data_IF_367516031863
#
_entry.id   IF_367516031863
#
_cell.length_a   1.000
_cell.length_b   1.000
_cell.length_c   1.000
_cell.angle_alpha   90.00
_cell.angle_beta   90.00
_cell.angle_gamma   90.00
#
_symmetry.space_group_name_H-M   'P 1'
#
loop_
_entity.id
_entity.type
_entity.pdbx_description
1 polymer ?
#
# COMPACT_ATOMS: atom_id res chain seq x y z
N UNK A 1 30.35 16.51 -18.46
CA UNK A 1 31.08 15.12 -17.20
C UNK A 1 30.36 15.49 -15.99
N UNK A 2 29.03 14.80 -16.42
CA UNK A 2 28.12 14.64 -15.04
C UNK A 2 28.95 13.35 -14.35
N UNK A 3 29.11 13.53 -13.32
CA UNK A 3 29.81 12.04 -12.70
C UNK A 3 28.50 11.28 -12.24
N UNK A 4 28.67 9.97 -12.61
CA UNK A 4 27.88 8.84 -11.47
C UNK A 4 27.71 8.52 -10.06
N UNK A 5 28.14 9.40 -9.49
CA UNK A 5 28.67 9.13 -7.68
C UNK A 5 27.15 9.47 -7.26
N UNK A 6 26.34 10.43 -7.49
CA UNK A 6 24.94 10.77 -6.42
C UNK A 6 24.32 9.93 -6.86
N UNK A 7 23.92 8.59 -7.82
CA UNK A 7 22.95 7.62 -8.06
C UNK A 7 23.06 7.01 -6.74
N UNK A 8 24.42 6.44 -7.00
CA UNK A 8 24.58 4.96 -5.82
C UNK A 8 24.51 5.97 -4.42
N UNK A 9 25.12 6.49 -3.86
CA UNK A 9 24.81 7.56 -2.27
C UNK A 9 23.96 7.36 -2.30
N UNK A 10 22.77 8.19 -3.01
CA UNK A 10 21.42 7.79 -2.85
C UNK A 10 20.63 6.14 -2.57
N UNK A 11 20.81 5.37 -3.18
CA UNK A 11 20.82 4.10 -2.92
C UNK A 11 21.45 3.40 -1.77
N UNK A 12 22.61 3.51 -1.42
CA UNK A 12 22.99 2.88 -0.33
C UNK A 12 22.62 4.01 1.05
N UNK A 13 21.61 5.38 0.71
CA UNK A 13 21.26 5.99 2.18
C UNK A 13 19.88 5.68 2.20
N UNK A 14 18.95 4.65 1.36
CA UNK A 14 17.92 4.07 1.26
C UNK A 14 18.06 2.77 1.95
N UNK A 15 19.40 2.27 1.35
CA UNK A 15 19.66 0.69 2.03
C UNK A 15 20.19 0.54 3.42
N UNK A 16 21.17 1.57 3.57
CA UNK A 16 21.48 1.47 5.10
C UNK A 16 20.54 1.70 6.02
N UNK A 17 19.21 2.13 5.99
CA UNK A 17 17.63 2.37 6.80
C UNK A 17 17.38 0.84 6.99
N UNK A 18 17.47 -0.20 6.45
CA UNK A 18 16.96 -1.57 7.08
C UNK A 18 17.74 -2.70 6.75
N UNK A 19 19.44 -2.48 7.23
CA UNK A 19 19.73 -3.75 8.04
C UNK A 19 19.60 -3.68 8.91
N UNK A 20 18.82 -4.89 9.53
CA UNK A 20 18.89 -6.05 10.57
C UNK A 20 17.32 -5.36 11.79
N UNK A 21 16.39 -6.09 12.08
CA UNK A 21 15.75 -5.50 12.66
C UNK A 21 14.67 -6.90 13.05
N UNK A 22 15.00 -8.30 13.88
CA UNK A 22 13.95 -8.55 14.59
C UNK A 22 13.62 -7.53 15.31
N UNK A 23 12.28 -7.66 16.21
CA UNK A 23 11.81 -6.09 16.16
C UNK A 23 12.60 -5.49 17.76
N UNK A 24 13.60 -5.37 17.43
CA UNK A 24 14.18 -4.76 19.15
C UNK A 24 13.62 -3.52 19.37
N UNK A 25 13.30 -3.50 20.44
CA UNK A 25 13.33 -2.58 21.37
C UNK A 25 13.69 -1.27 21.33
N UNK A 26 13.91 -0.29 21.44
CA UNK A 26 14.16 1.43 21.23
C UNK A 26 15.78 1.24 21.53
N UNK A 27 15.54 2.99 21.08
CA UNK A 27 17.43 3.36 21.28
C UNK A 27 18.26 3.93 19.89
N UNK A 28 18.88 4.41 19.14
CA UNK A 28 19.80 4.50 19.09
C UNK A 28 20.13 4.26 16.99
N UNK A 29 19.54 4.14 16.51
CA UNK A 29 19.52 4.56 14.93
C UNK A 29 19.11 5.85 14.60
N UNK A 30 19.63 6.71 14.14
CA UNK A 30 19.49 8.36 13.80
C UNK A 30 18.29 8.05 12.72
N UNK A 31 17.17 8.19 13.48
CA UNK A 31 15.43 8.23 13.18
C UNK A 31 15.06 8.91 11.70
N UNK A 32 15.52 8.59 10.50
CA UNK A 32 14.56 9.47 9.35
C UNK A 32 13.09 8.82 9.67
N UNK A 33 12.29 10.44 9.66
CA UNK A 33 10.98 10.65 10.04
C UNK A 33 9.89 10.22 8.79
N UNK A 34 9.20 9.53 8.58
CA UNK A 34 8.14 8.93 8.06
C UNK A 34 6.88 8.90 8.61
N UNK A 35 5.75 9.14 7.38
CA UNK A 35 4.13 9.02 7.99
C UNK A 35 3.40 8.81 7.18
N UNK A 36 2.08 8.19 7.84
CA UNK A 36 1.38 7.19 6.60
C UNK A 36 0.18 8.04 6.96
N UNK A 37 -0.16 8.03 8.29
CA UNK A 37 -1.22 8.28 9.02
C UNK A 37 -1.08 9.67 9.92
N UNK A 38 -2.33 10.16 10.60
CA UNK A 38 -2.24 11.19 11.47
C UNK A 38 -1.74 11.06 12.73
N UNK A 39 -1.10 11.22 14.04
CA UNK A 39 -0.98 11.00 15.42
C UNK A 39 -1.37 11.37 16.22
N UNK A 40 -2.25 12.48 15.80
CA UNK A 40 -2.50 13.30 16.83
C UNK A 40 -3.19 12.41 17.95
N UNK A 41 -3.37 12.34 19.09
CA UNK A 41 -4.23 11.55 20.11
C UNK A 41 -5.70 11.76 19.41
N UNK A 42 -5.50 13.15 19.15
CA UNK A 42 -7.12 14.15 19.62
C UNK A 42 -8.24 13.58 18.09
N UNK A 43 -7.01 13.27 17.31
CA UNK A 43 -8.00 12.61 15.47
C UNK A 43 -8.45 11.02 15.55
N UNK A 44 -8.12 10.33 16.72
CA UNK A 44 -8.20 8.97 16.84
C UNK A 44 -9.86 8.44 16.68
N UNK A 45 -10.52 8.24 15.90
CA UNK A 45 -11.47 7.54 16.03
C UNK A 45 -12.06 6.30 17.46
N UNK A 46 -12.98 6.09 18.01
CA UNK A 46 -13.40 4.87 18.77
C UNK A 46 -13.31 3.58 17.71
N UNK A 47 -13.05 2.33 18.18
CA UNK A 47 -12.68 1.27 17.53
C UNK A 47 -14.33 0.81 17.15
N UNK A 48 -15.46 1.10 17.81
CA UNK A 48 -16.81 1.56 16.81
C UNK A 48 -17.35 2.71 16.56
N UNK A 49 -17.44 2.87 15.29
CA UNK A 49 -17.73 3.72 14.41
C UNK A 49 -19.12 3.91 14.62
N UNK A 50 -20.06 5.20 14.40
CA UNK A 50 -21.22 4.99 13.53
C UNK A 50 -21.35 5.48 12.68
N UNK A 51 -22.06 5.27 11.16
CA UNK A 51 -22.18 5.69 9.91
C UNK A 51 -23.49 6.05 9.89
N UNK A 52 -24.08 6.87 9.14
CA UNK A 52 -25.24 7.08 7.96
C UNK A 52 -25.00 7.28 6.96
N UNK A 53 -26.03 7.45 6.05
CA UNK A 53 -25.53 7.75 4.76
C UNK A 53 -27.11 7.86 4.03
N UNK A 54 -27.28 8.98 3.03
CA UNK A 54 -28.50 9.24 2.32
C UNK A 54 -28.42 9.03 0.97
N UNK A 55 -29.49 8.55 0.32
CA UNK A 55 -29.49 8.61 -0.88
C UNK A 55 -28.89 9.62 -1.79
N UNK A 56 -28.41 10.08 -3.00
CA UNK A 56 -28.11 8.62 -3.72
C UNK A 56 -26.89 7.97 -4.08
N UNK A 57 -25.92 8.17 -2.18
CA UNK A 57 -25.30 7.39 -2.63
C UNK A 57 -25.37 5.82 -2.40
N UNK A 58 -24.58 5.20 -3.24
CA UNK A 58 -24.03 3.60 -3.22
C UNK A 58 -24.32 3.02 -1.80
N UNK A 59 -25.09 2.90 -1.23
CA UNK A 59 -25.56 1.90 -0.62
C UNK A 59 -24.66 0.49 0.10
N UNK A 60 -24.47 -0.45 -1.48
CA UNK A 60 -23.45 -1.47 -1.45
C UNK A 60 -22.64 -1.46 -1.45
N UNK A 61 -22.10 -0.38 -2.11
CA UNK A 61 -20.51 0.30 -2.07
C UNK A 61 -20.02 0.50 -0.77
N UNK A 62 -20.90 1.16 0.40
CA UNK A 62 -20.81 1.69 1.53
C UNK A 62 -20.59 -0.01 2.29
N UNK A 63 -21.31 -0.88 2.02
CA UNK A 63 -21.55 -1.96 2.92
C UNK A 63 -19.99 -2.79 2.51
N UNK A 64 -20.04 -3.00 0.95
CA UNK A 64 -18.84 -3.57 0.89
C UNK A 64 -17.37 -3.16 1.47
N UNK A 65 -17.20 -1.27 1.52
CA UNK A 65 -16.23 -0.74 2.06
C UNK A 65 -16.32 -1.34 3.67
N UNK A 66 -16.86 -1.28 4.53
CA UNK A 66 -17.34 -1.17 6.06
C UNK A 66 -16.81 -2.93 6.26
N UNK A 67 -17.52 -3.75 5.37
CA UNK A 67 -17.14 -4.97 5.94
C UNK A 67 -15.84 -5.41 5.24
N UNK A 68 -15.19 -4.54 4.43
CA UNK A 68 -13.61 -5.05 4.41
C UNK A 68 -12.73 -4.90 5.41
N UNK A 69 -12.93 -3.98 6.34
CA UNK A 69 -12.19 -2.91 7.07
C UNK A 69 -12.28 -3.50 8.35
N UNK A 70 -13.90 -3.85 8.62
CA UNK A 70 -14.06 -4.63 9.68
C UNK A 70 -13.56 -6.28 9.59
N UNK A 71 -13.00 -6.94 8.37
CA UNK A 71 -12.50 -8.16 7.91
C UNK A 71 -11.12 -7.93 8.02
N UNK A 72 -10.32 -6.73 7.74
CA UNK A 72 -9.02 -6.68 7.79
C UNK A 72 -8.37 -5.46 8.90
N UNK A 73 -9.21 -5.13 9.91
CA UNK A 73 -8.64 -4.40 11.17
C UNK A 73 -9.81 -4.61 12.53
N UNK A 74 -9.69 -3.90 13.72
CA UNK A 74 -10.38 -4.33 14.28
C UNK A 74 -11.46 -3.36 14.19
N UNK A 75 -11.77 -2.28 13.44
CA UNK A 75 -12.91 -1.37 13.78
C UNK A 75 -14.13 -2.52 13.26
N UNK A 76 -15.17 -1.43 13.87
CA UNK A 76 -16.70 -2.30 14.04
C UNK A 76 -17.54 -0.74 13.38
N UNK A 77 -18.12 -1.19 12.37
CA UNK A 77 -18.92 -0.13 11.72
C UNK A 77 -20.68 -0.54 12.47
N UNK A 78 -21.31 1.09 13.13
CA UNK A 78 -23.06 0.29 13.18
C UNK A 78 -23.49 1.40 12.40
N UNK A 79 -24.43 1.00 11.20
CA UNK A 79 -25.48 1.66 10.82
C UNK A 79 -26.16 2.33 11.87
N UNK A 80 -26.61 3.69 11.48
CA UNK A 80 -28.09 4.25 11.88
C UNK A 80 -28.95 4.92 11.17
N UNK A 81 -29.77 4.98 10.98
CA UNK A 81 -31.15 5.62 10.69
C UNK A 81 -30.95 7.36 10.65
N UNK A 82 -30.18 7.95 11.66
CA UNK A 82 -30.43 8.99 11.46
C UNK A 82 -29.14 9.45 11.80
N UNK A 83 -28.23 11.09 12.21
CA UNK A 83 -27.32 11.18 13.17
C UNK A 83 -28.02 12.01 14.05
N UNK A 84 -26.83 12.17 15.38
CA UNK A 84 -27.48 12.02 16.45
C UNK A 84 -26.50 13.44 16.93
N UNK A 85 -27.24 13.96 18.27
CA UNK A 85 -26.19 15.05 18.60
C UNK A 85 -25.47 14.49 19.64
N UNK A 86 -24.29 15.21 20.07
CA UNK A 86 -23.23 14.41 21.44
C UNK A 86 -22.62 13.24 21.10
N UNK A 87 -22.64 12.80 19.73
CA UNK A 87 -22.03 11.43 19.17
C UNK A 87 -20.80 11.59 18.16
N UNK A 88 -20.29 11.02 17.96
CA UNK A 88 -19.29 11.19 17.06
C UNK A 88 -19.90 9.98 16.07
N UNK A 89 -19.50 10.27 14.66
CA UNK A 89 -19.81 9.22 13.73
C UNK A 89 -19.71 9.67 12.09
N UNK A 90 -19.51 8.69 11.13
CA UNK A 90 -19.57 9.67 9.88
C UNK A 90 -20.74 9.11 9.32
N UNK A 91 -21.19 10.50 9.00
CA UNK A 91 -21.89 11.02 7.70
C UNK A 91 -21.85 10.91 6.25
N UNK A 92 -21.65 10.51 5.54
CA UNK A 92 -21.66 9.76 3.79
C UNK A 92 -22.72 10.89 3.36
N UNK A 93 -22.34 12.15 2.98
CA UNK A 93 -23.58 13.16 1.94
C UNK A 93 -23.03 13.34 0.73
N UNK A 94 -23.66 13.49 -0.27
CA UNK A 94 -23.88 13.70 -1.74
C UNK A 94 -23.50 15.16 -1.62
N UNK A 95 -22.70 15.44 -1.90
CA UNK A 95 -22.17 17.00 -2.39
C UNK A 95 -21.57 17.46 -3.77
N UNK A 96 -21.44 16.18 -4.55
CA UNK A 96 -20.83 15.95 -6.02
C UNK A 96 -19.19 16.85 -5.81
N UNK A 97 -18.75 16.68 -4.20
CA UNK A 97 -17.00 16.71 -4.15
C UNK A 97 -16.90 15.18 -3.62
N UNK A 98 -15.38 14.89 -4.16
CA UNK A 98 -14.98 13.43 -3.11
C UNK A 98 -13.94 14.13 -1.88
N UNK A 99 -14.20 14.04 -1.08
CA UNK A 99 -13.73 14.81 0.18
C UNK A 99 -13.93 14.24 1.31
N UNK A 100 -13.03 14.00 2.50
CA UNK A 100 -12.82 13.71 3.51
C UNK A 100 -11.49 14.14 4.14
N UNK A 101 -12.13 14.66 6.02
CA UNK A 101 -10.78 15.21 6.75
C UNK A 101 -10.25 14.22 7.20
N UNK A 102 -8.96 14.62 7.75
CA UNK A 102 -8.14 13.29 7.90
C UNK A 102 -7.81 12.82 9.42
N UNK A 103 -8.45 11.86 9.70
CA UNK A 103 -8.85 11.56 11.48
C UNK A 103 -10.11 12.04 11.25
N UNK A 104 -10.52 11.88 12.71
CA UNK A 104 -11.97 12.36 13.84
C UNK A 104 -11.75 13.74 14.24
N UNK A 105 -11.99 14.24 13.46
CA UNK A 105 -11.58 16.11 13.58
C UNK A 105 -12.92 16.65 14.71
N UNK A 106 -13.95 15.35 14.98
CA UNK A 106 -14.93 15.96 15.50
C UNK A 106 -15.53 15.38 16.47
N UNK A 107 -15.57 15.21 17.98
CA UNK A 107 -15.75 14.41 18.86
C UNK A 107 -17.45 14.40 19.26
N UNK A 108 -18.15 15.27 18.85
CA UNK A 108 -19.07 16.09 19.44
C UNK A 108 -20.64 15.40 18.44
N UNK A 109 -20.11 15.85 16.96
CA UNK A 109 -20.99 15.95 16.15
C UNK A 109 -20.33 15.04 14.99
N UNK A 110 -21.24 14.72 13.98
CA UNK A 110 -21.16 13.84 12.90
C UNK A 110 -20.34 14.31 11.79
N UNK A 111 -19.15 13.68 11.30
CA UNK A 111 -17.94 13.99 10.29
C UNK A 111 -18.67 13.92 9.02
N UNK A 112 -18.47 14.95 7.93
CA UNK A 112 -19.05 14.17 6.85
C UNK A 112 -17.89 13.68 6.13
N UNK A 113 -18.32 12.73 4.87
CA UNK A 113 -17.55 12.86 4.18
C UNK A 113 -18.40 13.00 3.13
N UNK A 114 -17.91 13.65 1.80
CA UNK A 114 -18.19 14.17 1.32
C UNK A 114 -18.17 13.21 -0.04
N UNK A 115 -19.12 12.74 -0.83
CA UNK A 115 -19.12 11.48 -2.16
C UNK A 115 -19.82 12.73 -3.31
N UNK A 116 -19.37 12.36 -4.61
CA UNK A 116 -20.16 13.14 -5.56
C UNK A 116 -19.70 11.59 -6.76
N UNK A 117 -20.71 11.94 -7.29
CA UNK A 117 -20.92 10.87 -8.78
C UNK A 117 -19.65 10.44 -9.38
N UNK A 118 -18.22 10.66 -9.25
CA UNK A 118 -16.98 10.31 -9.55
C UNK A 118 -16.31 9.18 -8.49
N UNK A 119 -16.40 9.31 -7.41
CA UNK A 119 -16.46 8.07 -6.21
C UNK A 119 -17.50 7.78 -5.44
N UNK A 120 -18.53 7.99 -6.09
CA UNK A 120 -20.21 7.28 -5.69
C UNK A 120 -19.97 5.83 -5.98
N UNK A 121 -18.60 5.16 -5.80
CA UNK A 121 -18.44 3.39 -6.38
C UNK A 121 -17.58 2.97 -4.77
N UNK A 122 -17.04 1.60 -4.98
CA UNK A 122 -16.50 1.02 -4.30
C UNK A 122 -15.15 1.86 -3.87
N UNK A 123 -14.44 2.24 -4.88
CA UNK A 123 -12.97 2.95 -4.78
C UNK A 123 -13.43 4.20 -3.94
N UNK A 124 -13.97 4.81 -4.47
CA UNK A 124 -14.30 6.44 -3.99
C UNK A 124 -14.66 6.45 -2.31
N UNK A 125 -15.57 5.61 -2.13
CA UNK A 125 -16.22 5.76 -1.12
C UNK A 125 -14.90 5.16 0.01
N UNK A 126 -14.18 3.85 -0.59
CA UNK A 126 -13.05 3.49 0.48
C UNK A 126 -11.88 4.45 0.63
N UNK A 127 -11.61 5.11 -0.69
CA UNK A 127 -10.21 6.06 -0.49
C UNK A 127 -10.85 7.34 0.97
N UNK A 128 -12.27 8.20 0.39
CA UNK A 128 -12.20 8.70 1.33
C UNK A 128 -12.82 8.26 2.48
N UNK A 129 -13.17 7.44 3.06
CA UNK A 129 -13.37 6.65 4.26
C UNK A 129 -11.33 6.43 4.84
N UNK A 130 -10.84 6.21 4.28
CA UNK A 130 -9.11 6.00 4.68
C UNK A 130 -8.72 7.26 5.30
N UNK A 131 -8.76 8.45 4.20
CA UNK A 131 -9.08 9.19 5.07
C UNK A 131 -9.41 9.61 6.40
N UNK A 132 -10.62 9.63 6.18
CA UNK A 132 -11.46 9.78 7.61
C UNK A 132 -10.95 8.93 8.80
N UNK A 133 -10.06 7.91 8.39
CA UNK A 133 -9.55 6.85 9.65
C UNK A 133 -7.66 7.30 9.78
N UNK A 134 -7.64 8.46 8.92
CA UNK A 134 -6.54 9.48 9.37
C UNK A 134 -5.64 8.69 8.52
N UNK A 135 -5.16 8.13 7.05
CA UNK A 135 -4.33 7.89 6.57
C UNK A 135 -4.18 9.08 5.19
N UNK A 136 -2.82 9.71 4.89
CA UNK A 136 -2.45 10.68 4.35
C UNK A 136 -2.35 9.98 2.48
N UNK A 137 -2.74 10.56 1.68
CA UNK A 137 -2.00 10.56 0.54
C UNK A 137 -0.80 9.99 0.45
N UNK A 138 -0.46 9.21 0.05
CA UNK A 138 1.16 8.89 0.07
C UNK A 138 2.28 9.56 -0.38
N UNK A 139 2.07 10.25 -1.70
CA UNK A 139 2.89 11.29 -2.18
C UNK A 139 2.96 12.45 -1.26
N UNK A 140 2.16 12.83 -0.61
CA UNK A 140 2.00 13.89 0.73
C UNK A 140 3.09 13.73 2.00
N UNK A 141 3.43 12.03 1.46
CA UNK A 141 4.38 12.12 2.95
C UNK A 141 5.53 12.81 2.87
N UNK A 142 6.44 12.91 4.06
CA UNK A 142 7.18 14.00 4.14
C UNK A 142 8.51 13.12 3.64
N UNK A 143 8.84 12.54 3.53
CA UNK A 143 10.23 11.36 2.54
C UNK A 143 9.84 11.03 1.26
N UNK A 144 8.56 11.62 0.71
CA UNK A 144 8.39 11.61 -0.49
C UNK A 144 9.67 11.69 -1.59
N UNK A 145 10.28 12.68 -1.25
CA UNK A 145 11.15 12.84 -2.43
C UNK A 145 12.11 12.44 -2.49
N UNK A 146 12.45 11.05 -1.49
CA UNK A 146 13.09 10.12 -2.27
C UNK A 146 12.55 8.99 -3.15
N UNK A 147 11.03 8.92 -3.06
CA UNK A 147 10.75 8.16 -3.98
C UNK A 147 9.74 8.37 -4.87
N UNK A 148 9.52 9.40 -4.93
CA UNK A 148 8.72 10.61 -6.20
C UNK A 148 9.54 11.62 -6.67
N UNK A 149 9.68 12.41 -7.66
CA UNK A 149 9.19 13.56 -8.35
C UNK A 149 8.25 14.33 -8.67
N UNK A 150 8.01 15.50 -8.22
CA UNK A 150 6.35 16.35 -8.44
C UNK A 150 7.12 17.21 -9.45
N UNK A 151 6.44 17.49 -10.71
CA UNK A 151 6.26 18.27 -11.42
C UNK A 151 5.11 19.31 -11.51
N UNK A 152 5.50 20.17 -10.39
CA UNK A 152 4.42 21.17 -10.38
C UNK A 152 4.40 22.01 -11.43
N UNK A 153 4.75 22.37 -12.37
CA UNK A 153 4.92 23.24 -13.52
C UNK A 153 3.81 22.72 -14.55
N UNK A 154 4.04 21.04 -14.16
CA UNK A 154 2.80 20.36 -15.25
C UNK A 154 1.61 20.08 -14.72
N UNK A 155 0.99 20.38 -13.34
CA UNK A 155 -0.53 20.57 -12.62
C UNK A 155 -1.35 21.74 -13.33
N UNK A 156 -2.25 21.41 -12.74
CA UNK A 156 -3.49 22.47 -13.02
C UNK A 156 -3.04 23.30 -11.27
N UNK A 157 -3.32 25.15 -11.81
CA UNK A 157 -2.64 25.71 -10.74
C UNK A 157 -3.45 25.49 -9.35
N UNK A 158 -4.27 25.16 -9.52
CA UNK A 158 -5.62 24.89 -7.90
C UNK A 158 -5.25 23.18 -7.50
N UNK A 159 -4.32 22.80 -8.60
CA UNK A 159 -4.10 21.26 -7.45
C UNK A 159 -2.37 21.38 -7.03
N UNK A 160 -2.08 22.27 -7.27
CA UNK A 160 -0.67 22.16 -6.97
C UNK A 160 -0.39 22.22 -5.16
N UNK A 161 -1.31 22.27 -4.37
CA UNK A 161 -1.28 21.70 -3.12
C UNK A 161 -1.52 20.16 -2.62
N UNK A 162 -2.55 19.61 -3.72
CA UNK A 162 -2.81 18.04 -3.76
C UNK A 162 -1.80 17.55 -3.69
N UNK A 163 0.18 17.82 -3.36
CA UNK A 163 1.33 17.12 -3.16
C UNK A 163 1.67 17.51 -2.21
N UNK A 164 1.38 18.52 -1.42
CA UNK A 164 2.01 19.40 -0.21
C UNK A 164 2.18 18.51 0.87
N UNK A 165 3.76 18.25 0.60
CA UNK A 165 4.42 17.12 2.29
C UNK A 165 3.81 17.79 3.87
N UNK A 166 3.24 17.04 4.31
CA UNK A 166 2.80 16.64 5.48
C UNK A 166 3.87 17.23 6.70
N UNK A 167 4.22 18.31 7.54
CA UNK A 167 5.34 18.32 8.64
C UNK A 167 5.67 17.37 9.10
N UNK A 168 7.23 17.25 9.42
CA UNK A 168 7.78 16.32 10.09
C UNK A 168 7.56 16.27 11.43
N UNK A 169 6.88 17.32 12.03
CA UNK A 169 7.10 17.24 14.00
C UNK A 169 5.96 16.38 14.10
N UNK A 170 4.10 16.47 13.66
CA UNK A 170 3.33 15.82 14.42
C UNK A 170 3.62 14.15 13.74
N UNK A 171 4.19 13.03 14.23
CA UNK A 171 4.16 11.33 13.08
C UNK A 171 5.22 11.20 13.23
N UNK A 172 5.75 10.07 13.72
CA UNK A 172 6.20 8.87 13.77
C UNK A 172 5.09 8.04 13.98
N UNK A 173 5.19 6.87 13.74
CA UNK A 173 4.88 5.78 14.58
C UNK A 173 4.49 4.54 13.43
N UNK A 174 5.31 3.63 13.50
CA UNK A 174 5.25 2.16 12.85
C UNK A 174 6.39 1.93 11.80
N UNK A 175 6.77 2.88 11.33
CA UNK A 175 8.42 2.74 10.77
C UNK A 175 8.12 1.62 8.69
N UNK A 176 6.81 2.23 8.88
CA UNK A 176 6.30 1.79 7.13
C UNK A 176 7.07 2.68 6.55
N UNK A 177 7.63 1.91 5.55
CA UNK A 177 8.30 2.16 4.40
C UNK A 177 7.47 2.47 2.94
N UNK A 178 7.59 3.76 2.23
CA UNK A 178 7.20 3.98 0.96
C UNK A 178 6.23 3.13 -0.18
N UNK A 179 5.17 2.68 0.00
CA UNK A 179 4.36 2.16 -1.13
C UNK A 179 3.81 2.71 -2.04
N UNK A 180 4.59 2.41 -3.26
CA UNK A 180 3.81 2.76 -4.46
C UNK A 180 2.55 2.40 -5.36
N UNK A 181 2.61 1.08 -4.52
CA UNK A 181 1.14 0.61 -4.66
C UNK A 181 0.02 0.61 -4.09
N UNK A 182 -0.02 1.55 -2.78
CA UNK A 182 -1.14 2.42 -2.17
C UNK A 182 -2.19 2.82 -2.51
N UNK A 183 -3.38 2.20 -2.23
CA UNK A 183 -4.59 3.09 -2.45
C UNK A 183 -4.97 4.17 -2.59
N UNK A 184 -3.78 5.15 -1.53
CA UNK A 184 -3.67 6.42 -1.51
C UNK A 184 -2.25 7.17 -2.12
N UNK A 185 -1.91 6.29 -3.07
CA UNK A 185 -1.10 6.48 -3.81
C UNK A 185 -2.06 7.37 -5.28
N UNK A 186 -1.70 8.57 -5.55
CA UNK A 186 -2.02 8.97 -6.62
C UNK A 186 -0.69 8.14 -8.04
N UNK A 187 -1.86 8.02 -9.61
CA UNK A 187 -0.91 7.95 -10.67
C UNK A 187 -0.10 8.62 -11.25
N UNK A 188 0.26 8.45 -12.15
CA UNK A 188 2.05 9.16 -12.37
C UNK A 188 1.39 10.54 -13.90
N UNK A 189 -0.08 10.41 -13.78
CA UNK A 189 -0.75 11.89 -14.51
C UNK A 189 -1.80 12.36 -13.81
N UNK A 190 -1.95 12.05 -12.30
CA UNK A 190 -2.70 13.06 -11.47
C UNK A 190 -2.44 14.36 -11.76
N UNK A 191 -3.41 14.83 -11.42
CA UNK A 191 -3.55 16.77 -11.54
C UNK A 191 -2.87 16.83 -12.77
N UNK A 192 -2.71 16.50 -14.04
CA UNK A 192 -1.68 17.07 -14.84
C UNK A 192 -2.59 18.24 -15.86
N UNK A 193 -2.04 18.53 -16.36
CA UNK A 193 -2.42 19.59 -17.26
C UNK A 193 -2.39 18.35 -18.72
N UNK A 194 -3.68 18.33 -19.29
CA UNK A 194 -3.96 17.23 -20.51
C UNK A 194 -3.45 15.75 -20.05
N UNK A 195 -2.45 15.36 -20.80
CA UNK A 195 -1.98 14.15 -20.83
C UNK A 195 -0.75 13.85 -20.03
N UNK A 196 0.03 14.66 -19.07
CA UNK A 196 1.21 14.64 -18.61
C UNK A 196 1.07 13.68 -17.34
N UNK A 197 2.65 13.96 -17.17
CA UNK A 197 2.89 12.66 -16.21
C UNK A 197 3.47 14.05 -14.98
N UNK A 198 3.31 14.19 -13.82
CA UNK A 198 3.25 14.81 -13.10
C UNK A 198 4.16 14.42 -11.50
N UNK A 199 4.12 13.46 -11.35
CA UNK A 199 4.48 12.33 -10.36
C UNK A 199 5.23 11.29 -11.24
N UNK A 200 6.60 11.10 -11.02
CA UNK A 200 7.40 10.50 -11.60
C UNK A 200 8.18 9.49 -10.29
N UNK A 201 7.88 8.53 -9.82
CA UNK A 201 8.59 7.49 -9.32
C UNK A 201 10.36 7.49 -9.66
N UNK A 202 11.13 7.50 -8.67
CA UNK A 202 12.47 7.78 -8.56
C UNK A 202 12.87 6.19 -8.77
N UNK A 203 12.44 5.18 -9.33
CA UNK A 203 12.65 3.72 -9.43
C UNK A 203 11.69 3.75 -10.65
N UNK A 204 11.83 3.91 -11.89
CA UNK A 204 10.87 4.41 -13.14
C UNK A 204 10.01 2.47 -13.22
N UNK A 205 10.08 1.41 -12.47
CA UNK A 205 9.79 0.06 -12.47
C UNK A 205 8.62 0.35 -11.99
N UNK A 206 8.72 1.41 -11.34
CA UNK A 206 7.07 1.13 -10.38
C UNK A 206 6.36 2.50 -11.12
N UNK A 207 6.66 2.64 -12.39
CA UNK A 207 5.50 3.79 -13.00
C UNK A 207 4.26 3.53 -13.11
N UNK A 208 4.18 1.77 -13.49
CA UNK A 208 2.95 1.48 -13.56
C UNK A 208 2.39 0.74 -11.90
N UNK A 209 2.81 1.31 -11.15
CA UNK A 209 2.71 0.32 -9.74
C UNK A 209 1.33 1.29 -9.04
N UNK A 210 1.98 2.79 -9.33
CA UNK A 210 1.19 3.81 -8.60
C UNK A 210 -0.63 4.48 -9.16
N UNK A 211 -1.01 4.45 -8.29
CA UNK A 211 -2.78 5.08 -8.92
C UNK A 211 -3.68 3.69 -9.18
N UNK A 212 -3.29 2.77 -8.19
CA UNK A 212 -3.77 1.10 -8.40
C UNK A 212 -5.58 2.09 -7.81
N UNK A 213 -6.61 1.33 -7.71
CA UNK A 213 -7.85 1.31 -7.21
C UNK A 213 -8.25 0.21 -6.77
N UNK A 214 -7.83 -0.90 -6.66
CA UNK A 214 -8.62 -2.36 -6.46
C UNK A 214 -8.97 -2.72 -5.24
N UNK A 215 -7.54 -2.16 -4.56
CA UNK A 215 -7.60 -3.25 -3.25
C UNK A 215 -6.56 -2.47 -2.36
N UNK A 216 -6.55 -2.86 -0.92
CA UNK A 216 -5.53 -2.17 0.17
C UNK A 216 -4.13 -2.75 0.21
N UNK A 217 -3.04 -2.00 0.20
CA UNK A 217 -1.58 -2.74 0.04
C UNK A 217 -1.99 -3.16 1.65
N UNK A 218 -0.94 -4.34 1.62
CA UNK A 218 -0.32 -5.02 2.98
C UNK A 218 0.00 -3.93 3.66
N UNK A 219 0.58 -2.71 3.30
CA UNK A 219 0.77 -1.53 4.13
C UNK A 219 -0.59 -0.58 4.66
N UNK A 220 -0.94 -0.20 3.62
CA UNK A 220 -2.26 0.52 3.80
C UNK A 220 -3.09 -0.10 5.61
N UNK A 221 -3.31 -1.59 5.48
CA UNK A 221 -3.61 -2.14 6.73
C UNK A 221 -2.87 -2.43 7.60
N UNK A 222 -1.37 -2.49 7.41
CA UNK A 222 -0.69 -2.81 8.49
C UNK A 222 -0.62 -1.54 9.36
N UNK A 223 -0.60 -0.25 8.46
CA UNK A 223 -0.41 0.69 9.39
C UNK A 223 -1.71 1.52 9.91
N UNK A 224 -3.15 0.99 9.78
CA UNK A 224 -4.22 0.95 10.76
C UNK A 224 -4.16 -0.39 12.06
N UNK A 225 -3.66 -1.19 11.79
CA UNK A 225 -3.85 -2.32 12.92
C UNK A 225 -3.23 -1.60 13.72
N UNK A 226 -1.47 -1.12 13.42
CA UNK A 226 -0.74 -0.89 14.42
C UNK A 226 -0.96 0.27 14.98
N UNK A 227 -2.21 1.39 14.06
CA UNK A 227 -2.83 2.33 15.11
C UNK A 227 -3.38 2.61 16.02
N UNK A 228 -4.76 2.04 15.33
CA UNK A 228 -6.22 1.25 16.39
C UNK A 228 -6.26 0.11 17.22
N UNK A 229 -5.33 -0.94 16.39
CA UNK A 229 -5.62 -2.85 17.18
C UNK A 229 -4.52 -2.52 18.12
N UNK A 230 -3.92 -2.08 18.74
CA UNK A 230 -3.00 -2.28 20.01
C UNK A 230 -3.79 -2.78 21.14
N UNK A 231 -4.18 -4.10 20.55
CA UNK A 231 -5.54 -4.59 22.12
C UNK A 231 -5.24 -4.47 23.37
N UNK A 232 -6.06 -4.11 24.45
CA UNK A 232 -5.54 -4.15 25.62
C UNK A 232 -6.12 -5.75 25.89
N UNK A 233 -6.41 -6.53 24.93
CA UNK A 233 -7.05 -8.12 24.88
C UNK A 233 -6.16 -8.76 24.46
N UNK A 234 -4.75 -8.43 24.08
CA UNK A 234 -3.81 -9.32 23.50
C UNK A 234 -3.04 -8.92 24.97
N UNK A 235 -2.49 -9.80 26.04
CA UNK A 235 -1.80 -10.00 27.16
C UNK A 235 -0.75 -10.21 26.42
N UNK A 236 -0.20 -10.26 25.23
CA UNK A 236 1.25 -10.35 25.10
C UNK A 236 1.21 -9.53 23.33
N UNK A 237 2.36 -9.16 23.50
CA UNK A 237 3.05 -9.24 22.03
C UNK A 237 3.32 -10.01 21.34
N UNK A 238 3.28 -10.53 20.27
CA UNK A 238 3.61 -11.54 18.99
C UNK A 238 4.60 -10.72 18.24
N UNK A 239 5.62 -11.89 18.21
CA UNK A 239 6.67 -11.28 17.53
C UNK A 239 6.01 -12.30 15.79
N UNK A 240 6.13 -11.42 14.66
CA UNK A 240 5.72 -11.56 13.57
C UNK A 240 7.35 -11.50 12.72
N UNK A 241 7.68 -12.77 11.64
CA UNK A 241 8.83 -12.77 10.61
C UNK A 241 7.93 -11.94 9.30
N UNK A 242 9.11 -12.12 8.79
CA UNK A 242 8.88 -11.61 7.09
C UNK A 242 7.92 -10.52 7.04
N UNK A 243 8.43 -9.65 7.71
CA UNK A 243 7.52 -8.28 7.91
C UNK A 243 5.75 -8.41 8.28
N UNK A 244 5.55 -9.68 8.67
CA UNK A 244 3.90 -9.57 9.39
C UNK A 244 3.92 -8.87 10.44
N UNK A 245 2.20 -9.00 10.53
CA UNK A 245 1.96 -8.06 12.07
C UNK A 245 1.17 -8.93 13.08
N UNK A 246 1.20 -8.53 13.90
CA UNK A 246 -0.24 -9.45 14.96
C UNK A 246 -1.52 -9.29 14.11
N UNK A 247 -2.55 -10.21 14.33
CA UNK A 247 -3.26 -9.90 13.86
C UNK A 247 -4.41 -9.48 14.88
N UNK A 248 -5.07 -8.26 14.31
CA UNK A 248 -6.25 -7.80 15.06
C UNK A 248 -7.67 -8.61 15.84
N UNK A 249 -7.41 -9.69 14.94
CA UNK A 249 -8.74 -10.21 15.33
C UNK A 249 -8.75 -11.72 16.17
N UNK A 250 -7.20 -11.96 16.46
CA UNK A 250 -6.03 -13.49 16.97
C UNK A 250 -4.81 -13.14 17.29
N UNK A 251 -4.69 -12.83 18.93
CA UNK A 251 -3.57 -12.71 18.95
C UNK A 251 -2.23 -13.50 19.14
N UNK A 252 -2.82 -14.87 19.12
CA UNK A 252 -1.84 -15.88 18.33
C UNK A 252 -1.70 -16.16 16.84
N UNK A 253 -1.91 -15.34 15.97
CA UNK A 253 -1.92 -15.35 14.93
C UNK A 253 -0.92 -13.95 14.65
N UNK A 254 -0.30 -13.97 13.37
CA UNK A 254 0.56 -12.94 12.66
C UNK A 254 -0.34 -12.91 11.31
N UNK A 255 -0.53 -11.69 10.69
CA UNK A 255 -1.21 -11.29 9.55
C UNK A 255 0.35 -11.14 8.40
N UNK A 256 0.10 -12.71 7.81
CA UNK A 256 1.30 -12.08 6.48
C UNK A 256 1.50 -11.63 5.83
N UNK A 257 2.07 -11.44 4.64
CA UNK A 257 2.24 -10.98 3.20
C UNK A 257 1.93 -12.15 2.52
N UNK A 258 1.51 -12.06 1.40
CA UNK A 258 1.19 -13.26 0.53
C UNK A 258 2.30 -13.83 0.15
N UNK A 259 2.05 -14.88 -0.03
CA UNK A 259 3.79 -16.14 -0.05
C UNK A 259 3.94 -16.38 1.23
N UNK A 260 3.90 -15.89 2.36
CA UNK A 260 4.30 -16.32 3.96
C UNK A 260 3.12 -16.91 4.23
N UNK A 261 3.34 -18.12 5.21
CA UNK A 261 2.60 -19.17 6.38
C UNK A 261 2.98 -19.40 7.58
N UNK A 262 2.25 -19.67 8.11
CA UNK A 262 3.04 -19.92 9.77
C UNK A 262 2.31 -18.86 10.69
N UNK A 263 2.25 -19.39 12.02
CA UNK A 263 1.34 -18.69 13.12
C UNK A 263 1.99 -17.43 13.35
N UNK A 264 3.45 -16.72 12.96
CA UNK A 264 4.27 -16.44 12.54
C UNK A 264 4.82 -15.69 11.46
N UNK A 265 4.54 -16.10 10.23
CA UNK A 265 4.77 -16.32 8.46
C UNK A 265 6.23 -16.49 8.59
N UNK A 266 6.93 -17.34 8.84
CA UNK A 266 7.76 -17.98 9.15
C UNK A 266 8.35 -18.72 7.97
N UNK A 267 7.73 -19.26 7.55
CA UNK A 267 7.41 -20.36 6.49
C UNK A 267 6.88 -19.66 5.25
N UNK A 268 7.80 -20.15 4.02
CA UNK A 268 7.28 -19.96 2.80
C UNK A 268 5.43 -21.31 2.44
N UNK A 269 4.94 -20.19 1.54
CA UNK A 269 3.64 -21.06 1.13
C UNK A 269 4.08 -22.05 0.22
N UNK A 270 4.71 -23.12 0.22
CA UNK A 270 5.09 -23.80 -0.31
C UNK A 270 3.68 -25.07 -1.70
N UNK A 271 2.29 -24.59 -1.08
CA UNK A 271 1.35 -25.42 -1.51
C UNK A 271 0.24 -24.41 -2.03
N UNK A 272 0.47 -23.99 -3.13
CA UNK A 272 -0.52 -22.83 -3.70
C UNK A 272 -1.06 -23.74 -4.75
N UNK A 273 -2.23 -23.44 -4.99
CA UNK A 273 -3.67 -23.92 -6.07
C UNK A 273 -2.85 -24.05 -7.29
N UNK A 274 -2.50 -24.66 -8.34
CA UNK A 274 -2.11 -24.66 -9.89
C UNK A 274 -1.10 -23.96 -9.65
N UNK A 275 0.29 -23.66 -9.10
CA UNK A 275 1.16 -23.49 -9.48
C UNK A 275 2.24 -24.66 -8.64
N UNK A 276 3.35 -24.92 -9.55
CA UNK A 276 4.02 -26.10 -9.74
C UNK A 276 5.52 -26.09 -8.97
N UNK A 277 6.03 -24.42 -8.83
CA UNK A 277 7.11 -24.49 -8.17
C UNK A 277 7.20 -22.67 -7.79
N UNK A 278 6.48 -22.70 -6.39
CA UNK A 278 6.59 -21.85 -5.68
C UNK A 278 8.00 -21.18 -5.00
N UNK A 279 8.91 -21.46 -4.46
CA UNK A 279 10.35 -21.50 -4.39
C UNK A 279 11.12 -22.44 -5.17
N UNK A 280 12.55 -21.15 -5.33
CA UNK A 280 13.34 -21.47 -6.54
C UNK A 280 14.54 -21.18 -5.97
N UNK A 281 15.47 -21.73 -6.16
CA UNK A 281 16.92 -21.32 -5.82
C UNK A 281 17.47 -21.16 -6.91
N UNK A 282 17.74 -20.19 -7.73
CA UNK A 282 18.78 -19.67 -8.99
C UNK A 282 19.90 -20.09 -8.54
N UNK A 283 20.49 -20.83 -9.86
CA UNK A 283 22.17 -20.95 -9.93
C UNK A 283 22.61 -19.41 -10.71
N UNK A 284 24.29 -20.02 -11.18
CA UNK A 284 24.67 -18.64 -12.23
C UNK A 284 24.50 -18.80 -13.33
N UNK A 285 23.67 -19.93 -13.94
CA UNK A 285 22.83 -20.46 -15.48
C UNK A 285 21.52 -19.58 -15.47
N UNK A 286 21.63 -18.49 -16.79
CA UNK A 286 20.55 -18.17 -16.73
C UNK A 286 19.08 -18.96 -17.31
N UNK A 287 17.96 -19.02 -16.45
CA UNK A 287 17.05 -19.76 -16.78
C UNK A 287 15.63 -18.76 -17.38
N UNK A 288 15.11 -19.19 -18.58
CA UNK A 288 13.31 -18.98 -18.82
C UNK A 288 12.73 -19.36 -17.83
N UNK A 289 12.39 -18.29 -17.36
CA UNK A 289 10.33 -18.82 -16.84
C UNK A 289 9.47 -18.26 -17.50
N UNK A 290 8.77 -19.27 -17.49
CA UNK A 290 7.33 -18.86 -18.22
C UNK A 290 6.61 -19.22 -16.90
N UNK A 291 5.49 -18.42 -17.49
CA UNK A 291 3.82 -18.15 -16.75
C UNK A 291 2.73 -17.70 -17.51
N UNK A 292 1.83 -18.80 -17.34
CA UNK A 292 0.82 -18.76 -18.48
C UNK A 292 -0.28 -19.32 -17.53
N UNK A 293 -1.77 -18.86 -18.31
CA UNK A 293 -3.14 -19.81 -18.29
C UNK A 293 -3.87 -19.17 -16.63
N UNK A 294 -4.74 -19.04 -16.02
CA UNK A 294 -5.70 -19.07 -15.57
C UNK A 294 -5.17 -19.05 -13.84
N UNK A 295 -4.32 -18.65 -13.19
CA UNK A 295 -3.96 -18.61 -11.86
C UNK A 295 -3.17 -17.69 -11.07
N UNK A 296 -3.25 -17.65 -10.04
CA UNK A 296 -2.61 -16.82 -8.77
C UNK A 296 -1.61 -17.72 -7.96
N UNK A 297 -0.07 -16.92 -8.51
CA UNK A 297 0.52 -17.86 -7.76
C UNK A 297 1.57 -16.91 -7.10
N UNK A 298 2.33 -17.31 -6.07
CA UNK A 298 3.20 -16.41 -5.21
C UNK A 298 4.64 -17.03 -5.58
N UNK A 299 5.75 -16.69 -6.32
CA UNK A 299 7.16 -17.09 -6.13
C UNK A 299 8.58 -16.71 -5.85
N UNK A 300 8.89 -17.31 -4.97
CA UNK A 300 10.02 -17.03 -3.77
C UNK A 300 11.31 -17.42 -4.60
N UNK A 301 12.24 -16.29 -5.14
CA UNK A 301 13.06 -16.79 -5.54
C UNK A 301 14.49 -16.46 -4.77
N UNK A 302 15.09 -17.37 -4.09
CA UNK A 302 16.17 -17.44 -2.64
C UNK A 302 17.66 -17.75 -3.34
N UNK A 303 18.92 -16.88 -2.69
CA UNK A 303 19.73 -17.08 -3.05
C UNK A 303 20.61 -17.00 -2.02
N UNK A 304 21.95 -17.28 -1.74
CA UNK A 304 22.69 -17.17 -0.32
C UNK A 304 22.59 -15.66 -0.04
N UNK A 305 22.87 -15.70 1.56
CA UNK A 305 22.83 -13.98 1.76
C UNK A 305 23.36 -12.95 1.29
N UNK A 306 24.91 -13.51 0.85
CA UNK A 306 25.75 -12.33 0.21
C UNK A 306 25.44 -12.24 -1.22
N UNK A 307 24.72 -12.76 -1.95
CA UNK A 307 24.32 -12.58 -3.58
C UNK A 307 23.14 -12.06 -3.65
N UNK A 308 23.07 -11.27 -5.07
CA UNK A 308 21.67 -10.48 -5.42
C UNK A 308 21.64 -11.24 -6.48
N UNK A 309 20.30 -11.01 -6.65
CA UNK A 309 19.86 -12.14 -7.72
C UNK A 309 19.54 -10.93 -9.21
N UNK A 310 19.66 -11.15 -10.12
CA UNK A 310 19.73 -10.07 -11.41
C UNK A 310 18.58 -11.02 -12.34
N UNK A 311 17.76 -10.62 -13.04
CA UNK A 311 16.63 -11.25 -13.80
C UNK A 311 16.44 -9.89 -14.59
N UNK A 312 15.65 -10.66 -16.39
CA UNK A 312 15.09 -9.47 -17.07
C UNK A 312 13.94 -9.97 -17.23
N UNK A 313 12.98 -9.00 -17.37
CA UNK A 313 11.59 -9.54 -17.49
C UNK A 313 11.59 -9.13 -19.30
N UNK A 314 11.38 -9.85 -19.85
CA UNK A 314 11.47 -9.81 -21.26
C UNK A 314 10.30 -10.19 -21.91
N UNK A 315 9.08 -10.20 -21.56
CA UNK A 315 7.69 -10.33 -22.53
C UNK A 315 6.02 -10.17 -21.48
N UNK A 316 5.37 -9.72 -21.25
CA UNK A 316 4.32 -9.42 -20.32
C UNK A 316 3.27 -9.17 -21.45
N UNK A 317 2.09 -9.71 -21.20
CA UNK A 317 1.07 -9.80 -22.06
C UNK A 317 -0.08 -10.09 -21.16
N UNK A 318 -1.11 -9.27 -20.55
CA UNK A 318 -1.84 -9.54 -19.51
C UNK A 318 -3.21 -8.78 -20.00
N UNK A 319 -3.98 -9.28 -20.19
CA UNK A 319 -5.51 -8.44 -20.22
C UNK A 319 -6.80 -8.84 -19.05
N UNK A 320 -7.95 -8.25 -19.02
CA UNK A 320 -8.28 -6.87 -19.50
C UNK A 320 -6.85 -5.86 -18.64
N UNK A 321 -6.18 -4.61 -18.93
CA UNK A 321 -5.77 -4.18 -18.33
C UNK A 321 -5.90 -2.20 -18.49
N UNK A 322 -5.81 -1.46 -17.84
CA UNK A 322 -5.51 -0.17 -17.24
C UNK A 322 -4.31 0.86 -17.73
N UNK A 323 -4.68 2.12 -18.60
CA UNK A 323 -3.48 2.86 -18.70
C UNK A 323 -3.50 4.13 -17.96
N UNK A 324 -3.08 4.72 -17.34
CA UNK A 324 -1.34 4.38 -17.00
C UNK A 324 -0.82 3.77 -16.15
N UNK A 325 -1.69 2.45 -15.27
CA UNK A 325 -1.76 1.61 -14.09
C UNK A 325 -2.05 0.52 -14.67
N UNK A 326 -1.05 -0.35 -14.42
CA UNK A 326 -1.51 -2.05 -14.02
C UNK A 326 -2.19 -2.38 -12.62
N UNK A 327 -3.46 -2.86 -12.87
CA UNK A 327 -4.60 -3.18 -11.81
C UNK A 327 -3.48 -4.44 -11.16
N UNK A 328 -4.55 -4.27 -9.85
CA UNK A 328 -4.04 -5.59 -9.00
C UNK A 328 -4.34 -7.30 -9.78
N UNK A 329 -5.14 -7.16 -10.49
CA UNK A 329 -5.37 -8.64 -11.46
C UNK A 329 -4.59 -8.45 -12.58
N UNK A 330 -4.40 -9.69 -13.02
CA UNK A 330 -3.69 -9.29 -15.17
C UNK A 330 -2.27 -8.71 -14.94
N UNK A 331 -1.80 -8.98 -13.76
CA UNK A 331 -0.33 -8.47 -13.48
C UNK A 331 0.91 -9.44 -13.00
N UNK A 332 1.91 -9.12 -13.58
CA UNK A 332 3.40 -9.53 -12.73
C UNK A 332 3.54 -8.68 -11.96
N UNK A 333 3.87 -8.82 -10.19
CA UNK A 333 4.34 -7.93 -9.49
C UNK A 333 5.29 -8.40 -8.59
N UNK A 334 6.49 -7.67 -8.94
CA UNK A 334 7.87 -8.44 -8.52
C UNK A 334 8.46 -7.54 -7.54
N UNK A 335 8.46 -7.99 -6.18
CA UNK A 335 8.99 -7.16 -5.27
C UNK A 335 10.41 -7.63 -4.74
N UNK A 336 11.38 -6.81 -5.38
CA UNK A 336 13.00 -7.08 -5.43
C UNK A 336 14.11 -5.94 -4.82
N UNK A 337 12.69 -5.18 -3.82
CA UNK A 337 13.21 -4.20 -2.91
C UNK A 337 13.43 -4.67 -1.24
N UNK A 338 14.69 -4.62 -0.30
CA UNK A 338 14.48 -5.13 0.82
C UNK A 338 13.40 -5.61 1.21
N UNK A 339 12.61 -4.59 1.56
CA UNK A 339 11.39 -3.86 2.41
C UNK A 339 10.52 -5.08 1.56
N UNK A 340 10.30 -6.06 2.37
CA UNK A 340 8.72 -6.90 1.74
C UNK A 340 7.38 -6.67 1.14
N UNK A 341 7.14 -5.84 2.60
CA UNK A 341 6.09 -5.29 2.56
C UNK A 341 4.89 -4.30 2.05
N UNK A 342 5.71 -3.81 0.98
CA UNK A 342 5.57 -2.56 0.68
C UNK A 342 5.34 -3.24 -1.30
N UNK A 343 4.12 -3.02 -2.00
CA UNK A 343 3.69 -3.52 -3.04
C UNK A 343 4.89 -3.33 -4.00
N UNK A 344 5.11 -4.69 -4.82
CA UNK A 344 6.23 -4.51 -5.73
C UNK A 344 6.14 -3.64 -7.26
N UNK A 345 7.48 -3.80 -7.87
CA UNK A 345 6.30 -2.95 -9.66
C UNK A 345 5.91 -3.90 -10.42
N UNK A 346 4.94 -3.65 -10.63
CA UNK A 346 3.75 -4.13 -11.64
C UNK A 346 3.95 -4.21 -13.42
N UNK A 347 3.79 -5.60 -13.94
CA UNK A 347 4.06 -5.50 -15.27
C UNK A 347 2.69 -5.89 -15.69
N UNK A 348 1.99 -5.13 -16.89
CA UNK A 348 1.03 -5.70 -17.39
C UNK A 348 1.76 -5.89 -18.85
N UNK A 349 1.46 -4.67 -19.57
CA UNK A 349 1.88 -5.28 -21.22
C UNK A 349 3.51 -4.29 -21.41
N UNK A 350 4.34 -5.29 -21.49
CA UNK A 350 5.70 -5.36 -21.34
C UNK A 350 6.19 -5.70 -22.74
N UNK A 351 6.40 -4.76 -23.37
CA UNK A 351 7.24 -5.36 -25.27
C UNK A 351 8.97 -5.39 -25.12
N UNK A 352 9.33 -4.38 -24.01
CA UNK A 352 10.69 -4.29 -24.12
C UNK A 352 11.54 -4.97 -23.08
N UNK A 353 12.36 -5.32 -23.03
CA UNK A 353 13.01 -6.18 -21.82
C UNK A 353 13.24 -4.83 -20.70
N UNK A 354 12.85 -5.54 -19.01
CA UNK A 354 13.11 -4.94 -17.75
C UNK A 354 14.35 -5.53 -17.23
N UNK A 355 15.60 -4.76 -17.02
CA UNK A 355 16.53 -5.75 -16.40
C UNK A 355 16.09 -5.16 -15.37
N UNK A 356 16.25 -6.21 -14.14
CA UNK A 356 16.13 -5.58 -12.49
C UNK A 356 17.50 -6.69 -11.78
N UNK A 357 17.88 -5.56 -10.74
CA UNK A 357 18.89 -6.19 -10.06
C UNK A 357 18.20 -6.01 -8.41
N UNK A 358 18.11 -7.24 -7.58
CA UNK A 358 17.46 -7.14 -6.50
C UNK A 358 18.11 -6.61 -5.30
N UNK A 359 17.93 -5.84 -4.32
CA UNK A 359 18.27 -5.28 -3.42
C UNK A 359 19.47 -6.02 -2.07
N UNK A 360 18.50 -7.68 -2.46
CA UNK A 360 18.95 -8.51 -1.27
C UNK A 360 18.95 -10.01 -2.04
N UNK A 361 19.17 -10.89 -1.50
CA UNK A 361 18.93 -12.34 -1.92
C UNK A 361 17.66 -12.82 -1.84
N UNK A 362 16.72 -11.94 -2.17
CA UNK A 362 15.44 -12.63 -2.06
C UNK A 362 14.46 -11.80 -3.03
N UNK A 363 13.85 -12.75 -3.84
CA UNK A 363 12.70 -11.75 -4.61
C UNK A 363 11.25 -12.67 -4.36
N UNK A 364 10.25 -11.53 -4.16
CA UNK A 364 9.05 -12.34 -4.63
C UNK A 364 8.28 -12.25 -6.01
N UNK A 365 7.82 -12.73 -6.58
CA UNK A 365 6.74 -12.65 -7.61
C UNK A 365 5.58 -13.13 -7.79
N UNK A 366 4.48 -12.14 -7.33
CA UNK A 366 2.93 -12.76 -7.73
C UNK A 366 2.90 -12.38 -9.29
N UNK A 367 2.38 -13.84 -9.52
CA UNK A 367 1.81 -13.91 -11.29
C UNK A 367 -0.14 -14.07 -10.93
N UNK A 368 -0.55 -13.01 -11.22
CA UNK A 368 -1.95 -12.72 -10.79
C UNK A 368 -2.68 -12.51 -12.91
N UNK A 369 -3.28 -14.08 -12.86
CA UNK A 369 -4.09 -13.98 -14.28
C UNK A 369 -5.65 -14.53 -13.66
N UNK A 370 -6.50 -13.77 -14.72
CA UNK A 370 -7.92 -14.41 -14.58
C UNK A 370 -8.36 -14.86 -15.76
N UNK A 371 -7.06 -14.74 -16.90
CA UNK A 371 -7.52 -15.64 -17.85
C UNK A 371 -7.24 -16.33 -18.72
N UNK A 372 -7.84 -17.40 -19.17
CA UNK A 372 -7.44 -18.98 -19.41
C UNK A 372 -6.42 -18.89 -20.30
N UNK A 373 -5.78 -17.88 -21.64
CA UNK A 373 -5.00 -18.23 -22.80
C UNK A 373 -3.62 -19.15 -22.46
#
# INVERSE_FOLDING_TARGET
>A
YITKKNFKRSIDQINNFVQNFPETSDSTINSRKKRKIITTTNSKWLLTIDYYSESPINSYAINDVVKLIEKETCFKFRKRRTTFFHSPGIYFKYTGKCSSAIGNIHKVIWQKIEIGERCNNFVGIFHETLHALGLYHEQCRFDRDFFVKIYKEKMLQNETASCKKHTAFEGFHYHISYDYGSIMHSAVNAFAIGNLKTIIPTDSLYERTMGQTKRLSFNDVKVLNLHYCVHPNCPFKRLCYNYGYQDPHNCNLCKCIDGFIGSRCEQFNMRQIKCSKTLILPDRKPRLLYLNGKRKCVIHLVVNKTSKIKFNIVKVHMLPNTYPTCQYDNTIEVKYWMDKSVTGARFCLQTKNKLILSHNNHIIFHYRSLEVT
#
